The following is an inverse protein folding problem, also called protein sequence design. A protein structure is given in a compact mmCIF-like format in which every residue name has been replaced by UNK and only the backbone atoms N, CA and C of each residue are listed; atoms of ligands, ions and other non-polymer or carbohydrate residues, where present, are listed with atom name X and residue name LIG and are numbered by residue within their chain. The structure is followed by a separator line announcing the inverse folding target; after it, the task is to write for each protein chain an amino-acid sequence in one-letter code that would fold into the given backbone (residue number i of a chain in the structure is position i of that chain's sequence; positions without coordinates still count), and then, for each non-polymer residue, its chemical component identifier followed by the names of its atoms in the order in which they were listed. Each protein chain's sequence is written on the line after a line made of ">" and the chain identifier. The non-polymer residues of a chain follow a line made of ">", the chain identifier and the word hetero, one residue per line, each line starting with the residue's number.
data_IF_638170456651
#
_entry.id   IF_638170456651
#
_cell.length_a   1.000
_cell.length_b   1.000
_cell.length_c   1.000
_cell.angle_alpha   90.00
_cell.angle_beta   90.00
_cell.angle_gamma   90.00
#
_symmetry.space_group_name_H-M   'P 1'
#
loop_
_entity.id
_entity.type
_entity.pdbx_description
1 polymer ?
#
# COMPACT_ATOMS: atom_id res chain seq x y z
N UNK A 1 21.03 -22.07 19.50
CA UNK A 1 20.06 -20.67 20.14
C UNK A 1 19.09 -20.72 19.01
N UNK A 2 17.89 -21.33 19.16
CA UNK A 2 16.68 -21.09 17.82
C UNK A 2 15.82 -19.83 18.41
N UNK A 3 16.25 -18.78 17.88
CA UNK A 3 15.38 -17.68 17.70
C UNK A 3 14.00 -17.61 18.02
N UNK A 4 13.94 -17.36 19.08
CA UNK A 4 11.86 -16.99 19.54
C UNK A 4 11.42 -16.59 18.46
N UNK A 5 10.20 -16.74 18.47
CA UNK A 5 9.14 -15.85 17.55
C UNK A 5 9.44 -14.08 17.37
N UNK A 6 9.72 -13.88 15.47
CA UNK A 6 10.13 -12.88 15.12
C UNK A 6 9.20 -11.75 15.77
N UNK A 7 8.77 -10.70 15.93
CA UNK A 7 8.05 -9.79 15.93
C UNK A 7 7.02 -9.67 15.25
N UNK A 8 5.95 -9.32 15.61
CA UNK A 8 4.80 -9.02 14.52
C UNK A 8 4.84 -8.41 13.06
N UNK A 9 4.85 -8.69 12.18
CA UNK A 9 5.42 -7.32 10.94
C UNK A 9 4.33 -7.06 10.80
N UNK A 10 4.93 -5.68 10.55
CA UNK A 10 4.18 -4.20 10.41
C UNK A 10 3.67 -4.20 9.34
N UNK A 11 2.37 -3.76 9.38
CA UNK A 11 0.88 -3.94 8.15
C UNK A 11 0.88 -2.40 7.91
N UNK A 12 0.46 -2.15 6.36
CA UNK A 12 0.20 -1.10 5.81
C UNK A 12 -1.36 -1.38 5.49
N UNK A 13 -2.04 -0.09 6.20
CA UNK A 13 -3.48 -0.42 5.89
C UNK A 13 -4.05 -0.72 4.68
N UNK A 14 -5.27 -0.85 4.34
CA UNK A 14 -5.78 -0.81 2.95
C UNK A 14 -7.46 -0.40 3.46
N UNK A 15 -7.49 0.48 3.05
CA UNK A 15 -8.85 1.95 3.02
C UNK A 15 -9.87 1.05 2.21
N UNK A 16 -11.13 1.14 3.11
CA UNK A 16 -12.43 0.60 2.38
C UNK A 16 -12.35 -0.72 2.02
N UNK A 17 -12.06 -1.61 1.85
CA UNK A 17 -11.96 -3.24 1.41
C UNK A 17 -12.48 -4.25 2.77
N UNK A 18 -13.55 -4.79 2.60
CA UNK A 18 -14.12 -5.59 3.89
C UNK A 18 -13.30 -6.70 4.00
N UNK A 19 -12.25 -7.18 2.65
CA UNK A 19 -11.72 -8.72 2.71
C UNK A 19 -9.93 -8.25 3.76
N UNK A 20 -9.91 -7.37 2.68
CA UNK A 20 -8.77 -6.92 3.36
C UNK A 20 -8.17 -5.96 3.60
N UNK A 21 -7.88 -5.86 4.83
CA UNK A 21 -7.62 -4.86 5.85
C UNK A 21 -6.21 -3.73 5.59
N UNK A 22 -5.42 -4.87 5.65
CA UNK A 22 -3.94 -4.45 5.07
C UNK A 22 -2.65 -5.85 4.70
N UNK A 23 -1.90 -5.09 4.01
CA UNK A 23 -0.97 -6.07 3.42
C UNK A 23 0.72 -5.67 4.38
N UNK A 24 1.59 -6.75 4.38
CA UNK A 24 2.68 -6.57 4.89
C UNK A 24 3.72 -5.37 4.32
N UNK A 25 3.82 -4.00 5.52
CA UNK A 25 4.89 -3.13 5.10
C UNK A 25 5.84 -3.42 4.24
N UNK A 26 6.61 -4.42 4.05
CA UNK A 26 7.69 -4.88 3.13
C UNK A 26 6.99 -4.90 1.85
N UNK A 27 6.15 -5.21 1.32
CA UNK A 27 5.35 -4.90 0.04
C UNK A 27 5.01 -3.41 -0.83
N UNK A 28 4.71 -2.43 0.45
CA UNK A 28 5.13 -1.35 -0.10
C UNK A 28 5.77 -0.44 0.33
N UNK A 29 6.74 -1.02 0.85
CA UNK A 29 8.60 -0.58 1.26
C UNK A 29 9.11 0.04 0.08
N UNK A 30 9.15 -0.42 -0.88
CA UNK A 30 9.75 -0.82 -2.07
C UNK A 30 9.60 0.68 -3.09
N UNK A 31 8.39 1.18 -2.87
CA UNK A 31 7.77 1.75 -4.08
C UNK A 31 6.96 2.88 -3.04
N UNK A 32 7.66 3.86 -1.75
CA UNK A 32 8.02 4.90 -1.67
C UNK A 32 8.04 6.33 -2.36
N UNK A 33 8.66 5.99 -3.33
CA UNK A 33 8.88 7.18 -4.27
C UNK A 33 7.38 7.36 -5.51
N UNK A 34 6.92 6.23 -5.48
CA UNK A 34 5.85 6.27 -6.19
C UNK A 34 4.36 6.61 -5.47
N UNK A 35 4.37 6.11 -4.16
CA UNK A 35 3.63 6.64 -3.16
C UNK A 35 3.75 8.38 -2.69
N UNK A 36 4.68 8.48 -2.62
CA UNK A 36 4.97 10.30 -2.88
C UNK A 36 4.99 11.12 -4.17
N UNK A 37 4.86 10.50 -5.78
CA UNK A 37 4.33 10.74 -6.67
C UNK A 37 2.58 10.86 -6.75
N UNK A 38 2.28 9.82 -6.55
CA UNK A 38 0.90 9.71 -6.99
C UNK A 38 0.55 10.69 -5.83
N UNK A 39 0.50 10.73 -4.12
CA UNK A 39 -0.35 11.39 -3.63
C UNK A 39 0.36 12.15 -2.60
N UNK A 40 1.72 13.04 -2.74
CA UNK A 40 2.53 14.03 -2.53
C UNK A 40 2.47 13.34 -0.74
N UNK A 41 2.65 12.11 -0.35
CA UNK A 41 3.13 11.89 1.08
C UNK A 41 3.71 10.49 1.09
N UNK A 42 4.15 10.51 2.47
CA UNK A 42 4.76 9.06 2.63
C UNK A 42 3.74 7.70 3.17
N UNK A 43 4.64 6.74 3.16
CA UNK A 43 4.31 5.89 3.50
C UNK A 43 3.57 5.93 4.77
N UNK A 44 4.25 6.46 5.74
CA UNK A 44 3.57 6.35 7.49
C UNK A 44 2.89 7.49 7.26
N UNK A 45 2.36 8.45 6.73
CA UNK A 45 1.51 9.91 6.48
C UNK A 45 -0.08 9.01 5.68
N UNK A 46 0.41 8.18 5.05
CA UNK A 46 -0.90 7.48 4.24
C UNK A 46 -1.53 6.43 5.11
N UNK A 47 -0.52 5.73 5.93
CA UNK A 47 -0.66 4.52 7.19
C UNK A 47 -1.55 5.13 8.20
N UNK A 48 -1.12 6.57 8.36
CA UNK A 48 -1.74 7.61 9.58
C UNK A 48 -3.27 7.78 9.31
N UNK A 49 -3.18 8.20 8.17
CA UNK A 49 -5.04 7.79 7.42
C UNK A 49 -5.76 7.00 7.23
N UNK A 50 -5.44 6.03 7.89
CA UNK A 50 -6.16 4.92 6.96
C UNK A 50 -5.50 4.34 6.13
N UNK A 51 -4.48 4.49 5.10
CA UNK A 51 -4.03 3.60 3.79
C UNK A 51 -4.63 3.77 2.54
N UNK A 52 -4.25 3.10 1.95
CA UNK A 52 -4.44 3.45 0.35
C UNK A 52 -5.95 2.59 -0.05
N UNK A 53 -6.89 3.05 -0.89
CA UNK A 53 -8.00 1.72 -1.37
C UNK A 53 -6.68 0.78 -1.81
N UNK A 54 -7.62 -0.43 -2.61
CA UNK A 54 -6.92 -1.57 -3.44
C UNK A 54 -6.23 -0.96 -4.54
N UNK A 55 -7.36 -0.25 -5.25
CA UNK A 55 -6.84 0.34 -6.62
C UNK A 55 -5.63 1.51 -6.69
N UNK A 56 -5.62 2.11 -5.32
CA UNK A 56 -4.86 3.03 -5.41
C UNK A 56 -3.05 2.34 -4.60
N UNK A 57 -3.10 1.45 -3.96
CA UNK A 57 -2.75 0.15 -3.59
C UNK A 57 -1.53 -0.36 -4.84
N UNK A 58 -2.34 -1.42 -5.69
CA UNK A 58 -2.04 -1.80 -7.16
C UNK A 58 -1.49 -0.46 -7.94
N UNK A 59 -1.60 0.69 -7.90
CA UNK A 59 -1.00 2.07 -8.57
C UNK A 59 0.06 1.95 -8.04
N UNK A 60 0.56 1.91 -6.65
CA UNK A 60 1.89 2.60 -6.36
C UNK A 60 2.64 1.22 -7.07
N UNK A 61 1.82 -0.39 -6.48
CA UNK A 61 3.05 -1.25 -6.61
C UNK A 61 3.09 -1.30 -7.75
N UNK A 62 2.48 -0.83 -8.79
CA UNK A 62 2.71 -1.56 -10.41
C UNK A 62 3.24 -0.10 -10.99
N UNK A 63 4.02 0.80 -10.21
CA UNK A 63 4.15 1.90 -10.67
C UNK A 63 3.60 3.02 -11.52
N UNK A 64 2.54 3.11 -11.44
CA UNK A 64 1.42 3.75 -12.52
C UNK A 64 1.10 4.90 -11.98
N UNK A 65 0.89 6.17 -12.47
CA UNK A 65 0.17 7.05 -11.77
C UNK A 65 -1.21 6.47 -11.58
N UNK A 66 -2.46 7.25 -10.67
CA UNK A 66 -3.44 6.66 -10.19
C UNK A 66 -4.51 6.49 -11.71
N UNK A 67 -4.69 7.44 -11.79
CA UNK A 67 -5.12 8.19 -13.48
C UNK A 67 -5.14 7.15 -14.22
N UNK A 68 -3.77 6.56 -14.13
CA UNK A 68 -3.89 5.17 -15.35
C UNK A 68 -4.59 3.78 -15.26
N UNK A 69 -4.69 3.30 -13.38
CA UNK A 69 -5.46 2.10 -13.78
C UNK A 69 -6.70 2.89 -13.68
N UNK A 70 -7.62 3.96 -13.19
CA UNK A 70 -8.77 3.96 -13.66
C UNK A 70 -9.51 3.80 -14.74
N UNK A 71 -8.49 4.23 -15.58
CA UNK A 71 -8.41 3.59 -17.67
C UNK A 71 -8.83 2.43 -18.06
N UNK A 72 -8.36 1.65 -16.79
CA UNK A 72 -7.49 0.02 -17.32
C UNK A 72 -9.34 -0.74 -16.46
N UNK A 73 -10.30 -0.15 -16.48
CA UNK A 73 -11.68 -1.26 -16.50
C UNK A 73 -11.76 -2.27 -17.23
N UNK A 74 -11.87 -3.43 -17.01
CA UNK A 74 -11.97 -4.90 -17.34
C UNK A 74 -13.26 -4.62 -18.32
N UNK A 75 -13.70 -4.93 -19.82
CA UNK A 75 -15.08 -5.06 -20.08
C UNK A 75 -15.49 -6.14 -19.69
#
# INVERSE_FOLDING_TARGET
>A
MTKGPTSSERIFPVLGDPNVRGVPWRIVEPHRKQAMTNHDQTLERLAERGGLSLDELVAVISGEHWHDVIIRKPK
#
